data_IF_002615564356
#
_entry.id   IF_002615564356
#
_cell.length_a   1.000
_cell.length_b   1.000
_cell.length_c   1.000
_cell.angle_alpha   90.00
_cell.angle_beta   90.00
_cell.angle_gamma   90.00
#
_symmetry.space_group_name_H-M   'P 1'
#
loop_
_entity.id
_entity.type
_entity.pdbx_description
1 polymer ?
#
# COMPACT_ATOMS: atom_id res chain seq x y z
N UNK A 1 -23.07 10.84 -27.44
CA UNK A 1 -21.96 10.00 -28.09
C UNK A 1 -21.66 9.90 -26.68
N UNK A 2 -20.50 8.14 -27.19
CA UNK A 2 -21.41 6.97 -25.67
C UNK A 2 -20.22 7.40 -24.84
N UNK A 3 -20.50 7.20 -23.26
CA UNK A 3 -20.00 6.37 -21.99
C UNK A 3 -19.54 4.92 -22.21
N UNK A 4 -18.39 4.54 -21.66
CA UNK A 4 -18.96 3.39 -20.67
C UNK A 4 -18.52 3.29 -19.32
N UNK A 5 -19.33 3.28 -18.01
CA UNK A 5 -19.03 3.12 -17.28
C UNK A 5 -18.28 1.64 -16.56
N UNK A 6 -17.85 2.05 -15.27
CA UNK A 6 -17.71 1.12 -14.26
C UNK A 6 -18.09 -0.68 -14.16
N UNK A 7 -16.85 -1.53 -14.02
CA UNK A 7 -16.95 -2.66 -13.90
C UNK A 7 -16.79 -3.47 -12.62
N UNK A 8 -17.37 -2.85 -11.60
CA UNK A 8 -17.91 -3.93 -10.04
C UNK A 8 -19.46 -4.27 -10.14
N UNK A 9 -19.24 -5.47 -10.40
CA UNK A 9 -20.52 -6.40 -10.23
C UNK A 9 -21.05 -7.24 -9.26
N UNK A 10 -22.40 -7.35 -9.02
CA UNK A 10 -22.92 -7.52 -8.41
C UNK A 10 -23.61 -8.81 -8.56
N UNK A 11 -23.63 -9.96 -8.30
CA UNK A 11 -24.55 -11.46 -8.04
C UNK A 11 -25.62 -11.42 -7.54
N UNK A 12 -26.99 -12.00 -8.42
CA UNK A 12 -28.14 -12.85 -8.58
C UNK A 12 -28.61 -13.50 -9.69
N UNK A 13 -29.04 -14.87 -9.77
CA UNK A 13 -29.54 -15.74 -8.99
C UNK A 13 -29.25 -17.27 -9.52
N UNK A 14 -28.77 -18.18 -8.87
CA UNK A 14 -29.31 -19.67 -9.06
C UNK A 14 -29.84 -20.15 -9.95
N UNK A 15 -29.02 -21.49 -10.48
CA UNK A 15 -29.55 -22.99 -10.88
C UNK A 15 -28.99 -23.60 -10.41
N UNK A 16 -29.58 -25.05 -9.85
CA UNK A 16 -28.93 -26.33 -9.40
C UNK A 16 -27.96 -27.00 -10.08
N UNK A 17 -26.75 -27.81 -10.06
CA UNK A 17 -26.40 -28.39 -10.29
C UNK A 17 -25.49 -29.90 -9.41
N UNK A 18 -25.75 -31.19 -9.44
CA UNK A 18 -25.59 -32.09 -8.66
C UNK A 18 -23.46 -32.37 -7.81
N UNK A 19 -23.79 -33.02 -6.83
CA UNK A 19 -22.52 -32.88 -5.83
C UNK A 19 -21.69 -34.42 -6.77
N UNK A 20 -20.15 -33.46 -7.21
CA UNK A 20 -18.72 -34.45 -7.34
C UNK A 20 -18.60 -34.27 -6.34
N UNK A 21 -17.60 -35.39 -5.70
CA UNK A 21 -17.06 -35.76 -4.07
C UNK A 21 -16.17 -35.05 -4.63
N UNK A 22 -15.71 -34.09 -3.17
CA UNK A 22 -14.36 -33.23 -3.53
C UNK A 22 -13.46 -34.33 -2.72
N UNK A 23 -12.30 -34.22 -3.59
CA UNK A 23 -10.90 -34.81 -2.38
C UNK A 23 -10.36 -33.66 -1.82
N UNK A 24 -10.70 -33.92 -0.29
CA UNK A 24 -10.49 -33.09 0.80
C UNK A 24 -8.67 -33.34 0.00
N UNK A 25 -8.05 -31.98 0.17
CA UNK A 25 -6.59 -31.05 0.56
C UNK A 25 -7.06 -30.39 1.62
N UNK A 26 -6.59 -31.00 3.34
CA UNK A 26 -6.56 -30.30 3.95
C UNK A 26 -5.24 -29.34 4.32
N UNK A 27 -5.27 -27.67 3.22
CA UNK A 27 -4.75 -26.59 3.92
C UNK A 27 -5.79 -25.80 4.41
N UNK A 28 -5.88 -25.63 5.63
CA UNK A 28 -6.21 -24.61 6.74
C UNK A 28 -5.22 -24.12 6.76
N UNK A 29 -4.73 -23.18 6.26
CA UNK A 29 -3.87 -21.66 6.15
C UNK A 29 -4.07 -21.13 7.94
N UNK A 30 -3.13 -20.65 8.69
CA UNK A 30 -3.25 -20.22 9.98
C UNK A 30 -3.35 -18.47 9.63
N UNK A 31 -3.84 -17.68 10.43
CA UNK A 31 -3.77 -16.26 10.14
C UNK A 31 -1.75 -16.20 9.76
N UNK A 32 -1.82 -15.34 8.73
CA UNK A 32 -0.19 -14.95 8.55
C UNK A 32 -0.14 -14.11 9.57
N UNK A 33 0.65 -14.31 10.46
CA UNK A 33 1.28 -13.45 11.08
C UNK A 33 2.33 -12.16 10.41
N UNK A 34 2.21 -10.80 11.28
CA UNK A 34 2.85 -9.86 10.23
C UNK A 34 4.03 -10.05 10.01
N UNK A 35 4.44 -10.19 8.33
CA UNK A 35 5.82 -10.20 7.89
C UNK A 35 6.45 -9.68 8.10
N UNK A 36 8.02 -10.04 8.76
CA UNK A 36 8.93 -8.78 8.95
C UNK A 36 8.99 -8.64 7.54
N UNK A 37 10.01 -7.35 7.22
CA UNK A 37 10.79 -7.01 6.11
C UNK A 37 11.76 -8.23 5.45
N UNK A 38 11.65 -8.38 3.53
CA UNK A 38 12.59 -9.18 3.62
C UNK A 38 13.84 -8.09 3.92
N UNK A 39 14.99 -8.67 3.89
CA UNK A 39 16.46 -8.02 3.93
C UNK A 39 16.41 -7.08 2.98
N UNK A 40 16.17 -5.94 3.02
CA UNK A 40 16.67 -5.09 1.82
C UNK A 40 17.92 -4.30 2.42
N UNK A 41 19.44 -4.28 1.58
CA UNK A 41 20.21 -4.05 1.95
C UNK A 41 20.14 -2.09 2.76
N UNK A 42 20.85 -2.89 4.04
CA UNK A 42 20.35 -0.80 4.43
C UNK A 42 20.93 0.21 3.76
N UNK A 43 22.21 0.30 2.66
CA UNK A 43 23.06 1.02 2.34
C UNK A 43 22.78 0.79 0.68
N UNK A 44 21.68 0.19 0.34
CA UNK A 44 21.48 0.27 -1.37
C UNK A 44 19.81 1.75 -1.56
N UNK A 45 20.18 2.20 -2.90
CA UNK A 45 19.16 2.85 -2.55
C UNK A 45 17.35 2.79 -2.11
N UNK A 46 17.21 3.51 -1.92
CA UNK A 46 15.64 3.68 -1.09
C UNK A 46 15.02 3.38 -2.50
N UNK A 47 13.80 3.03 -1.97
CA UNK A 47 12.94 2.07 -3.02
C UNK A 47 11.44 3.05 -3.60
N UNK A 48 11.94 3.82 -2.76
CA UNK A 48 10.62 5.08 -2.99
C UNK A 48 11.72 6.63 -4.06
N UNK A 49 12.53 6.17 -4.71
CA UNK A 49 12.93 6.89 -5.52
C UNK A 49 14.37 8.05 -5.03
N UNK A 50 14.54 8.27 -3.94
CA UNK A 50 15.36 8.69 -3.05
C UNK A 50 16.83 8.49 -3.69
N UNK A 51 17.49 9.54 -3.40
CA UNK A 51 18.84 9.14 -3.34
C UNK A 51 19.61 8.56 -2.27
N UNK A 52 18.86 8.81 -1.33
CA UNK A 52 19.32 8.27 -0.29
C UNK A 52 19.53 6.95 0.00
N UNK A 53 20.51 6.70 0.98
CA UNK A 53 20.52 4.94 1.18
C UNK A 53 19.21 4.61 1.98
N UNK A 54 18.63 3.23 2.07
CA UNK A 54 17.18 2.74 2.37
C UNK A 54 17.20 2.92 3.92
N UNK A 55 18.11 2.70 4.84
CA UNK A 55 18.53 3.26 6.34
C UNK A 55 18.30 4.34 6.18
N UNK A 56 18.68 5.67 6.14
CA UNK A 56 18.60 6.58 6.13
C UNK A 56 17.33 8.03 5.60
N UNK A 57 16.93 6.87 5.05
CA UNK A 57 15.54 7.39 4.14
C UNK A 57 14.12 6.61 4.92
N UNK A 58 13.52 5.74 3.93
CA UNK A 58 12.55 5.44 4.93
C UNK A 58 12.88 4.07 6.21
N UNK A 59 13.51 3.67 5.62
CA UNK A 59 13.86 2.37 6.96
C UNK A 59 14.15 3.29 8.41
N UNK A 60 14.22 4.45 8.45
CA UNK A 60 14.33 5.55 9.37
C UNK A 60 13.05 5.38 9.78
N UNK A 61 12.03 5.84 9.01
CA UNK A 61 10.48 5.48 9.82
C UNK A 61 10.02 4.08 9.93
N UNK A 62 10.70 3.05 9.14
CA UNK A 62 10.14 2.01 9.15
C UNK A 62 11.10 1.17 10.67
N UNK A 63 11.70 2.18 10.93
CA UNK A 63 12.80 1.67 12.84
C UNK A 63 12.07 2.71 13.84
N UNK A 64 11.08 3.49 13.58
CA UNK A 64 10.16 4.83 14.27
C UNK A 64 11.25 5.44 14.59
N UNK A 65 12.50 5.69 13.96
CA UNK A 65 13.64 7.06 14.38
C UNK A 65 13.33 8.37 13.99
N UNK A 66 12.45 8.04 13.31
CA UNK A 66 11.95 9.38 12.46
C UNK A 66 10.19 9.47 12.02
N UNK A 67 9.30 10.42 12.63
CA UNK A 67 7.87 10.28 11.73
C UNK A 67 8.31 11.40 10.61
N UNK A 68 6.95 10.66 9.58
CA UNK A 68 7.35 11.03 8.30
C UNK A 68 6.31 12.50 8.99
N UNK A 69 7.18 13.83 8.12
CA UNK A 69 6.79 14.82 8.65
C UNK A 69 5.94 15.85 7.27
N UNK A 70 5.56 14.95 6.57
CA UNK A 70 4.97 15.63 5.49
C UNK A 70 3.87 14.34 4.62
N UNK A 71 2.68 14.39 4.56
CA UNK A 71 1.70 13.86 3.71
C UNK A 71 2.36 13.05 2.64
N UNK A 72 3.21 13.59 1.82
CA UNK A 72 4.15 12.61 0.64
C UNK A 72 5.25 12.11 1.24
N UNK A 73 5.71 12.48 2.42
CA UNK A 73 6.93 11.63 3.31
C UNK A 73 6.48 10.27 3.69
N UNK A 74 5.30 10.14 4.26
CA UNK A 74 4.32 9.56 4.40
C UNK A 74 3.93 8.37 3.09
N UNK A 75 3.50 9.16 2.36
CA UNK A 75 3.74 8.28 0.93
C UNK A 75 4.62 7.31 0.51
N UNK A 76 5.35 8.03 0.37
CA UNK A 76 6.94 7.24 -0.14
C UNK A 76 7.14 6.28 1.12
N UNK A 77 7.29 6.77 2.63
CA UNK A 77 7.71 5.51 3.12
C UNK A 77 6.86 4.12 2.74
N UNK A 78 5.39 4.12 3.03
CA UNK A 78 4.15 3.48 2.73
C UNK A 78 4.44 2.47 1.31
N UNK A 79 5.13 3.66 0.51
CA UNK A 79 5.10 2.59 -0.72
C UNK A 79 6.82 1.89 -0.55
N UNK A 80 7.70 1.99 -0.24
CA UNK A 80 8.82 1.36 0.94
C UNK A 80 8.63 0.21 1.39
N UNK A 81 7.55 0.25 2.07
CA UNK A 81 7.16 -0.61 3.19
C UNK A 81 6.22 -1.63 2.26
N UNK A 82 5.76 -1.53 1.66
CA UNK A 82 4.88 -2.57 0.57
C UNK A 82 6.40 -3.27 -0.51
N UNK A 83 7.56 -2.54 -1.08
CA UNK A 83 8.36 -2.77 -1.75
C UNK A 83 9.33 -3.69 -0.50
N UNK A 84 9.44 -3.74 0.45
CA UNK A 84 10.29 -4.47 1.13
C UNK A 84 9.21 -5.53 2.09
N UNK A 85 7.75 -5.45 2.05
CA UNK A 85 7.50 -6.69 2.76
C UNK A 85 6.61 -5.79 4.03
N UNK A 86 7.19 -4.45 4.71
CA UNK A 86 7.25 -4.12 6.05
C UNK A 86 5.13 -4.19 6.62
N UNK A 87 4.59 -5.06 6.54
CA UNK A 87 3.22 -5.18 6.41
C UNK A 87 2.88 -4.12 7.87
N UNK A 88 3.89 -4.57 9.27
CA UNK A 88 3.56 -4.07 10.48
C UNK A 88 3.49 -2.56 10.09
N UNK A 89 4.30 -1.81 9.44
CA UNK A 89 4.35 0.12 9.06
C UNK A 89 3.34 -0.27 8.77
N UNK A 90 3.01 -0.74 7.66
CA UNK A 90 1.98 -0.50 6.61
C UNK A 90 -0.04 -0.21 7.53
N UNK A 91 0.49 -1.37 8.68
CA UNK A 91 -1.02 -0.68 9.46
C UNK A 91 -0.69 -0.39 10.75
N UNK A 92 0.30 0.25 10.84
CA UNK A 92 0.46 1.83 12.11
C UNK A 92 0.35 2.68 11.59
N UNK A 93 0.77 2.64 10.07
CA UNK A 93 0.63 4.68 9.62
C UNK A 93 -1.05 4.47 8.75
N UNK A 94 -1.84 3.41 8.66
CA UNK A 94 -3.35 3.68 8.46
C UNK A 94 -3.90 3.89 9.43
N UNK A 95 -4.69 5.17 8.64
CA UNK A 95 -5.95 5.57 10.22
C UNK A 95 -6.95 4.50 10.68
N UNK A 96 -7.07 4.00 12.09
CA UNK A 96 -7.55 3.11 12.68
C UNK A 96 -9.29 2.68 11.92
N UNK A 97 -10.14 3.89 11.63
CA UNK A 97 -11.42 3.66 10.96
C UNK A 97 -11.30 2.77 9.61
N UNK A 98 -10.25 3.14 8.46
CA UNK A 98 -10.47 2.58 7.76
C UNK A 98 -9.31 1.15 7.75
N UNK A 99 -8.08 1.01 8.40
CA UNK A 99 -7.18 0.06 8.60
C UNK A 99 -7.98 -1.35 8.31
N UNK A 100 -7.57 -2.10 7.50
CA UNK A 100 -7.93 -3.99 7.47
C UNK A 100 -7.87 -4.50 8.65
N UNK A 101 -7.86 -5.04 9.07
CA UNK A 101 -7.91 -6.82 10.12
C UNK A 101 -6.64 -7.12 9.85
N UNK A 102 -6.39 -7.24 8.37
CA UNK A 102 -5.24 -7.69 8.79
C UNK A 102 -4.45 -7.43 6.82
N UNK A 103 -3.06 -7.12 6.18
CA UNK A 103 -3.10 -7.46 5.32
C UNK A 103 -2.17 -8.34 4.89
N UNK A 104 -2.34 -9.08 3.53
CA UNK A 104 -1.41 -9.71 3.14
C UNK A 104 -1.04 -9.14 1.81
N UNK A 105 0.59 -9.41 1.61
CA UNK A 105 0.67 -8.68 0.24
C UNK A 105 1.01 -10.11 -0.73
N UNK A 106 0.98 -10.08 -2.02
CA UNK A 106 1.38 -10.54 -2.90
C UNK A 106 2.82 -11.07 -3.18
N UNK A 107 2.94 -12.27 -2.71
CA UNK A 107 4.38 -12.91 -2.64
C UNK A 107 5.06 -12.78 -4.27
N UNK A 108 4.51 -12.49 -5.63
CA UNK A 108 4.90 -12.42 -6.85
C UNK A 108 5.31 -10.96 -7.15
N UNK A 109 4.48 -9.83 -6.40
CA UNK A 109 4.84 -8.74 -6.60
C UNK A 109 6.00 -8.08 -6.31
N UNK A 110 6.11 -7.47 -7.06
CA UNK A 110 8.08 -6.70 -6.87
C UNK A 110 7.12 -5.04 -7.25
N UNK A 111 8.01 -4.42 -6.73
CA UNK A 111 7.33 -2.55 -6.75
C UNK A 111 9.06 -2.34 -7.12
N UNK A 112 8.94 -1.55 -8.62
CA UNK A 112 9.77 -1.18 -9.00
C UNK A 112 10.19 0.38 -9.68
N UNK A 113 8.80 1.25 -8.95
CA UNK A 113 9.35 2.95 -8.64
C UNK A 113 8.14 3.40 -8.60
N UNK A 114 7.97 4.31 -8.13
CA UNK A 114 7.17 5.73 -7.47
C UNK A 114 7.35 6.77 -8.20
N UNK A 115 6.25 7.09 -8.63
CA UNK A 115 6.11 8.84 -9.25
C UNK A 115 5.63 9.53 -8.31
N UNK A 116 5.94 10.83 -7.98
CA UNK A 116 4.27 11.61 -6.91
C UNK A 116 4.38 12.72 -8.12
N UNK A 117 2.72 12.59 -8.52
CA UNK A 117 2.28 13.02 -9.91
C UNK A 117 1.71 14.25 -9.53
N UNK A 118 1.29 14.62 -7.98
CA UNK A 118 0.94 15.68 -7.13
C UNK A 118 0.31 15.57 -5.44
N UNK A 119 0.41 16.68 -4.98
CA UNK A 119 0.12 17.02 -3.67
C UNK A 119 -0.56 18.10 -3.46
N UNK A 120 -1.40 18.24 -2.55
CA UNK A 120 -2.25 19.67 -2.08
C UNK A 120 -2.42 19.47 -0.26
N UNK A 121 -2.14 20.30 0.35
CA UNK A 121 -1.46 20.41 2.08
C UNK A 121 -0.87 19.79 2.37
N UNK A 122 -0.99 18.71 3.36
CA UNK A 122 0.17 17.40 4.02
C UNK A 122 1.70 18.15 4.15
N UNK A 123 1.48 19.65 4.50
CA UNK A 123 3.05 19.84 5.28
C UNK A 123 2.82 19.68 6.65
N UNK A 124 4.07 20.27 7.25
CA UNK A 124 3.96 20.51 8.44
C UNK A 124 3.07 21.28 9.69
N UNK A 125 2.35 22.04 8.63
CA UNK A 125 1.27 23.05 8.85
C UNK A 125 -0.13 22.93 9.04
N UNK A 126 -0.51 21.86 7.82
CA UNK A 126 -1.66 20.99 7.84
C UNK A 126 -1.96 20.02 8.45
N UNK A 127 -3.10 19.73 8.92
CA UNK A 127 -3.72 18.66 9.41
C UNK A 127 -4.47 17.59 8.30
N UNK A 128 -4.38 18.02 7.09
CA UNK A 128 -4.86 17.03 6.04
C UNK A 128 -4.36 17.50 4.93
N UNK A 129 -4.17 16.64 3.72
CA UNK A 129 -3.58 16.22 2.52
C UNK A 129 -3.52 15.51 1.68
N UNK A 130 -3.17 15.33 0.28
CA UNK A 130 -3.73 14.45 -0.87
C UNK A 130 -2.28 14.36 -1.85
N UNK A 131 -2.30 13.09 -1.68
CA UNK A 131 -0.81 12.81 -2.46
C UNK A 131 -1.23 11.75 -3.95
N UNK A 132 -1.06 12.06 -5.11
CA UNK A 132 -1.72 11.44 -6.20
C UNK A 132 -0.11 11.23 -7.14
N UNK A 133 -0.29 9.75 -6.95
CA UNK A 133 0.78 8.77 -7.62
C UNK A 133 0.97 7.78 -8.51
N UNK A 134 2.10 7.15 -9.28
CA UNK A 134 1.91 5.84 -9.67
C UNK A 134 2.78 5.57 -9.39
N UNK A 135 2.44 3.80 -8.74
CA UNK A 135 3.68 2.98 -8.58
C UNK A 135 3.64 1.90 -9.60
N UNK A 136 5.30 1.86 -9.76
CA UNK A 136 5.34 0.51 -11.17
C UNK A 136 5.42 -0.69 -10.50
N UNK A 137 4.87 -2.09 -11.56
CA UNK A 137 5.32 -2.88 -10.46
C UNK A 137 5.83 -3.95 -11.34
N UNK A 138 6.03 -5.25 -11.01
CA UNK A 138 6.39 -6.69 -11.61
C UNK A 138 5.28 -7.60 -11.23
N UNK A 139 4.88 -7.65 -11.67
CA UNK A 139 3.84 -9.45 -10.78
C UNK A 139 3.69 -10.98 -12.03
N UNK A 140 4.04 -11.55 -11.89
CA UNK A 140 4.18 -12.92 -12.83
C UNK A 140 4.97 -12.77 -13.78
N UNK A 141 6.43 -11.80 -14.07
CA UNK A 141 6.71 -11.52 -15.27
C UNK A 141 6.19 -10.56 -16.07
N UNK A 142 5.04 -9.32 -15.80
CA UNK A 142 4.35 -8.55 -16.55
C UNK A 142 4.45 -7.57 -15.51
N UNK A 143 4.48 -6.29 -16.35
CA UNK A 143 5.19 -4.83 -15.62
C UNK A 143 4.01 -4.18 -15.88
N UNK A 144 3.35 -3.14 -14.55
CA UNK A 144 2.24 -2.60 -14.88
C UNK A 144 2.39 -1.31 -14.24
N UNK A 145 1.30 -0.64 -13.59
CA UNK A 145 1.40 0.41 -12.94
C UNK A 145 0.32 0.78 -12.32
N UNK A 146 0.01 1.26 -10.81
CA UNK A 146 -1.55 1.50 -10.39
C UNK A 146 -1.28 3.24 -9.81
N UNK A 147 -2.43 3.99 -10.58
CA UNK A 147 -2.50 5.24 -10.18
C UNK A 147 -3.21 5.46 -9.40
N UNK A 148 -3.15 6.10 -7.89
CA UNK A 148 -4.04 6.38 -6.87
C UNK A 148 -3.95 7.94 -6.41
N UNK A 149 -4.81 8.33 -6.22
CA UNK A 149 -4.71 9.89 -5.31
C UNK A 149 -5.27 9.24 -3.96
N UNK A 150 -4.90 9.76 -2.99
CA UNK A 150 -4.55 9.57 -1.24
C UNK A 150 -4.75 10.52 -0.68
N UNK A 151 -5.89 10.36 0.22
CA UNK A 151 -6.17 11.12 1.34
C UNK A 151 -5.22 10.56 3.15
N UNK A 152 -4.46 11.70 3.15
CA UNK A 152 -4.02 11.89 4.13
C UNK A 152 -4.41 12.95 5.49
N UNK A 153 -4.57 12.10 7.11
CA UNK A 153 -4.80 13.17 8.31
C UNK A 153 -3.56 13.07 9.09
N UNK A 154 -3.22 14.14 10.26
CA UNK A 154 -2.35 14.29 10.83
C UNK A 154 -2.98 14.37 12.07
N UNK A 155 -3.04 13.16 12.89
CA UNK A 155 -3.45 13.06 14.63
C UNK A 155 -2.00 12.85 15.31
N UNK A 156 -2.34 13.56 16.37
CA UNK A 156 -1.56 13.28 17.69
C UNK A 156 0.19 13.57 16.90
N UNK A 157 0.57 14.59 15.83
CA UNK A 157 1.44 14.88 15.19
C UNK A 157 1.92 13.46 13.96
N UNK A 158 1.48 13.07 14.14
CA UNK A 158 1.72 11.74 13.07
C UNK A 158 0.46 11.63 11.99
N UNK A 159 1.45 11.55 10.79
CA UNK A 159 0.32 11.62 9.17
C UNK A 159 -0.11 10.07 9.23
N UNK A 160 -1.34 9.44 9.13
CA UNK A 160 -2.10 8.54 8.48
C UNK A 160 -2.33 8.50 7.37
N UNK A 161 -2.36 7.09 7.13
CA UNK A 161 -3.25 7.22 5.45
C UNK A 161 -4.61 6.85 5.78
N UNK A 162 -5.60 7.40 5.14
CA UNK A 162 -7.00 6.98 5.52
C UNK A 162 -7.43 6.38 4.10
N UNK A 163 -7.72 7.06 3.05
CA UNK A 163 -8.00 6.34 1.90
C UNK A 163 -7.74 6.81 0.41
N UNK A 164 -7.84 5.51 -0.37
CA UNK A 164 -7.98 6.39 -1.93
C UNK A 164 -9.19 7.00 -2.31
N UNK A 165 -9.00 8.22 -2.19
CA UNK A 165 -10.59 9.12 -3.35
C UNK A 165 -10.78 8.45 -4.58
N UNK A 166 -11.87 7.92 -4.45
CA UNK A 166 -12.74 7.24 -5.81
C UNK A 166 -12.63 8.60 -6.74
N UNK A 167 -12.02 8.46 -7.97
CA UNK A 167 -12.10 9.67 -9.20
C UNK A 167 -13.36 10.11 -9.40
N UNK A 168 -13.25 11.73 -9.68
CA UNK A 168 -14.84 12.12 -9.92
C UNK A 168 -14.77 11.77 -11.49
#
# INVERSE_FOLDING_TARGET
MSRPASTYRHNRRVSKSKPKKAKKNPQTGAPHAPRRPAAVNPTAPCPCGRAEAYRDCCGACHEGRVSAPTAERLMRSRYSAFAVGDTAYLLRTWHPATRPATLDLEPAQRWTGLDILGTSGGTAFHDEGTVEFRAHYSLHGHTGSQYEHSRFVREQGEWLYVDALSGV
#
